data_IF_851170118274
#
_entry.id   IF_851170118274
#
_cell.length_a   1.000
_cell.length_b   1.000
_cell.length_c   1.000
_cell.angle_alpha   90.00
_cell.angle_beta   90.00
_cell.angle_gamma   90.00
#
_symmetry.space_group_name_H-M   'P 1'
#
loop_
_entity.id
_entity.type
_entity.pdbx_description
1 polymer ?
#
# COMPACT_ATOMS: atom_id res chain seq x y z
N UNK A 1 -8.00 9.43 2.08
CA UNK A 1 -6.54 9.48 2.87
C UNK A 1 -5.71 9.03 1.98
N UNK A 2 -5.99 7.70 1.51
CA UNK A 2 -5.03 7.20 0.53
C UNK A 2 -3.95 8.11 -0.29
N UNK A 3 -4.81 8.46 -1.53
CA UNK A 3 -4.82 9.49 -2.50
C UNK A 3 -3.76 11.15 -1.53
N UNK A 4 -4.66 11.72 -0.88
CA UNK A 4 -3.80 12.32 0.14
C UNK A 4 -2.62 11.84 0.46
N UNK A 5 -2.08 10.99 1.29
CA UNK A 5 -1.05 10.30 1.72
C UNK A 5 0.16 10.30 0.17
N UNK A 6 -0.51 9.88 -0.86
CA UNK A 6 0.84 9.82 -1.97
C UNK A 6 0.87 10.97 -2.54
N UNK A 7 0.35 11.82 -2.48
CA UNK A 7 0.16 12.87 -2.85
C UNK A 7 1.26 14.18 -1.63
N UNK A 8 0.82 14.31 -0.89
CA UNK A 8 2.07 14.45 0.71
C UNK A 8 2.90 13.89 0.34
N UNK A 9 3.59 12.53 0.01
CA UNK A 9 5.05 12.32 0.42
C UNK A 9 5.30 12.62 -1.01
N UNK A 10 4.74 12.05 -2.49
CA UNK A 10 5.64 12.31 -3.58
C UNK A 10 5.27 13.98 -4.65
N UNK A 11 4.45 14.63 -4.25
CA UNK A 11 4.45 15.62 -4.65
C UNK A 11 4.35 16.65 -3.80
N UNK A 12 4.04 16.98 -2.74
CA UNK A 12 4.48 18.07 -1.63
C UNK A 12 5.48 17.74 -0.64
N UNK A 13 6.23 16.69 -0.92
CA UNK A 13 7.49 16.43 -0.42
C UNK A 13 7.62 16.26 0.93
N UNK A 14 6.54 16.02 1.88
CA UNK A 14 6.49 15.81 3.11
C UNK A 14 6.37 14.59 3.98
N UNK A 15 6.84 14.41 4.87
CA UNK A 15 7.35 13.27 5.82
C UNK A 15 5.84 12.69 6.12
N UNK A 16 6.01 11.59 5.47
CA UNK A 16 4.52 10.85 6.02
C UNK A 16 4.83 9.29 7.42
N UNK A 17 6.45 9.77 7.46
CA UNK A 17 7.01 9.08 8.48
C UNK A 17 6.70 9.86 10.14
N UNK A 18 6.49 11.19 9.90
CA UNK A 18 5.79 12.20 11.17
C UNK A 18 4.49 11.64 11.13
N UNK A 19 3.97 11.70 12.81
CA UNK A 19 2.30 11.65 13.01
C UNK A 19 1.88 12.94 13.40
N UNK A 20 2.97 14.18 13.17
CA UNK A 20 1.75 15.52 13.14
C UNK A 20 1.64 15.57 11.73
N UNK A 21 2.39 15.27 10.91
CA UNK A 21 2.04 15.25 9.14
C UNK A 21 1.14 14.52 8.87
N UNK A 22 0.52 13.25 9.46
CA UNK A 22 -0.38 12.23 9.64
C UNK A 22 -1.73 12.46 10.26
N UNK A 23 -1.63 13.59 10.65
CA UNK A 23 -2.87 14.02 11.53
C UNK A 23 -3.09 15.70 10.77
N UNK A 24 -2.07 16.03 10.88
CA UNK A 24 -2.57 17.28 9.68
C UNK A 24 -3.36 16.88 8.46
N UNK A 25 -2.85 15.72 7.21
CA UNK A 25 -3.79 15.13 6.67
C UNK A 25 -5.03 14.73 6.94
N UNK A 26 -5.10 14.56 8.24
CA UNK A 26 -6.39 14.01 8.49
C UNK A 26 -7.32 14.48 8.91
N UNK A 27 -6.58 15.68 9.35
CA UNK A 27 -8.03 16.79 9.82
C UNK A 27 -8.45 17.64 8.22
N UNK A 28 -7.09 17.79 7.33
CA UNK A 28 -7.19 18.50 6.10
C UNK A 28 -8.92 17.58 5.43
N UNK A 29 -9.01 16.16 5.77
CA UNK A 29 -9.80 15.25 5.04
C UNK A 29 -11.32 15.19 6.10
N UNK A 30 -11.31 15.81 7.47
CA UNK A 30 -12.47 15.69 7.99
C UNK A 30 -12.30 14.68 9.05
N UNK A 31 -10.75 14.47 9.30
CA UNK A 31 -10.92 13.01 10.04
C UNK A 31 -10.43 13.38 11.49
N UNK A 32 -11.66 13.83 12.09
CA UNK A 32 -11.37 15.03 13.52
C UNK A 32 -10.57 14.11 14.64
N UNK A 33 -10.57 14.16 15.89
CA UNK A 33 -9.73 14.01 17.27
C UNK A 33 -10.02 12.24 17.45
N UNK A 34 -10.88 11.72 17.10
CA UNK A 34 -11.03 10.05 17.23
C UNK A 34 -9.99 9.79 16.25
N UNK A 35 -9.91 10.33 14.99
CA UNK A 35 -8.18 9.37 14.00
C UNK A 35 -6.99 10.20 14.44
N UNK A 36 -6.68 11.12 15.22
CA UNK A 36 -5.49 11.37 15.87
C UNK A 36 -5.41 10.42 17.67
N UNK A 37 -6.40 10.00 18.14
CA UNK A 37 -6.46 9.28 19.27
C UNK A 37 -6.02 7.88 18.52
N UNK A 38 -6.53 7.29 17.65
CA UNK A 38 -6.70 5.96 17.43
C UNK A 38 -5.18 5.80 16.27
N UNK A 39 -4.97 6.64 15.82
CA UNK A 39 -3.16 7.16 15.42
C UNK A 39 -2.26 6.57 16.33
N UNK A 40 -2.48 7.50 17.46
CA UNK A 40 -1.30 7.68 18.33
C UNK A 40 -1.72 6.54 19.52
N UNK A 41 -2.55 5.85 19.25
CA UNK A 41 -3.16 4.52 19.64
C UNK A 41 -2.71 3.43 19.70
N UNK A 42 -2.24 2.95 18.31
CA UNK A 42 -1.58 2.05 17.40
C UNK A 42 -3.07 0.92 17.54
N UNK A 43 -3.92 1.69 16.65
CA UNK A 43 -4.94 0.49 16.93
C UNK A 43 -4.88 -0.56 15.83
N UNK A 44 -4.16 0.07 14.68
CA UNK A 44 -3.94 -0.69 13.33
C UNK A 44 -2.09 -1.62 13.60
N UNK A 45 -1.56 -1.73 14.87
CA UNK A 45 -0.47 -2.22 14.60
C UNK A 45 -0.34 -3.51 14.49
N UNK A 46 -1.30 -4.48 14.88
CA UNK A 46 -1.48 -5.95 14.88
C UNK A 46 -1.61 -5.98 13.36
N UNK A 47 -2.37 -5.49 12.70
CA UNK A 47 -2.87 -5.41 11.57
C UNK A 47 -1.30 -5.21 10.63
N UNK A 48 -0.48 -4.32 10.73
CA UNK A 48 1.02 -4.03 10.46
C UNK A 48 1.64 -4.65 10.38
N UNK A 49 1.87 -5.50 11.69
CA UNK A 49 2.73 -6.64 12.02
C UNK A 49 2.19 -8.33 11.24
N UNK A 50 1.06 -8.32 10.41
CA UNK A 50 0.70 -9.05 10.01
C UNK A 50 0.83 -8.79 8.64
N UNK A 51 0.73 -7.51 8.22
CA UNK A 51 1.26 -7.48 6.70
C UNK A 51 2.96 -7.02 6.51
N UNK A 52 3.44 -7.10 7.56
CA UNK A 52 5.21 -7.43 7.43
C UNK A 52 5.25 -8.90 7.56
N UNK A 53 4.22 -9.72 8.39
CA UNK A 53 4.42 -11.00 8.52
C UNK A 53 4.04 -11.82 7.25
N UNK A 54 2.96 -11.20 6.52
CA UNK A 54 2.46 -11.60 5.28
C UNK A 54 4.09 -11.61 4.10
N UNK A 55 4.33 -9.98 4.14
CA UNK A 55 5.43 -9.76 3.07
C UNK A 55 6.59 -10.52 2.83
N UNK A 56 6.80 -11.34 4.66
CA UNK A 56 8.41 -11.85 4.53
C UNK A 56 7.91 -13.08 4.46
N UNK A 57 6.68 -14.13 4.84
CA UNK A 57 6.38 -15.05 4.06
C UNK A 57 6.33 -15.26 2.35
N UNK A 58 6.45 -14.18 1.84
CA UNK A 58 5.66 -14.39 0.35
C UNK A 58 7.28 -13.84 -0.01
N UNK A 59 8.08 -13.56 0.94
CA UNK A 59 9.59 -12.84 0.22
C UNK A 59 9.62 -11.70 -0.66
N UNK A 60 8.52 -11.02 -0.72
CA UNK A 60 8.52 -9.87 -1.37
C UNK A 60 9.70 -9.08 -1.57
N UNK A 61 10.65 -8.52 -2.18
CA UNK A 61 11.61 -7.60 -2.28
C UNK A 61 11.64 -6.64 -3.14
N UNK A 62 10.36 -6.32 -3.89
CA UNK A 62 10.11 -4.55 -4.40
C UNK A 62 8.48 -4.21 -4.48
N UNK A 63 7.93 -3.52 -4.58
CA UNK A 63 6.73 -2.58 -4.81
C UNK A 63 7.01 -2.14 -6.19
N UNK A 64 5.56 -2.17 -6.66
CA UNK A 64 4.55 -2.77 -6.63
C UNK A 64 4.81 -4.55 -6.91
N UNK A 65 4.30 -5.68 -5.95
CA UNK A 65 4.19 -6.58 -5.88
C UNK A 65 3.04 -7.53 -5.72
N UNK A 66 2.36 -8.09 -6.68
CA UNK A 66 0.63 -8.88 -6.83
C UNK A 66 0.75 -10.32 -6.18
N UNK A 67 0.36 -10.75 -5.25
CA UNK A 67 -0.07 -12.31 -4.98
C UNK A 67 -1.75 -12.57 -5.49
N UNK A 68 -1.40 -13.69 -6.18
CA UNK A 68 -2.76 -13.71 -7.07
C UNK A 68 -2.90 -15.35 -6.72
N UNK A 69 -4.44 -15.24 -6.18
CA UNK A 69 -5.00 -16.96 -5.62
C UNK A 69 -3.86 -17.70 -4.43
N UNK A 70 -3.43 -16.31 -3.64
CA UNK A 70 -2.37 -17.08 -2.91
C UNK A 70 -1.04 -17.85 -3.30
N UNK A 71 -0.98 -18.31 -4.63
CA UNK A 71 0.28 -19.01 -4.79
C UNK A 71 1.41 -18.15 -6.40
N UNK A 72 -0.10 -17.03 -7.07
CA UNK A 72 0.78 -16.68 -8.21
C UNK A 72 1.63 -15.35 -7.84
N UNK A 73 2.90 -14.92 -7.91
CA UNK A 73 3.46 -13.71 -7.19
C UNK A 73 3.75 -13.22 -8.84
N UNK A 74 3.59 -11.69 -8.72
CA UNK A 74 3.83 -11.30 -9.94
C UNK A 74 4.44 -9.53 -9.54
N UNK A 75 5.61 -8.76 -10.10
CA UNK A 75 6.06 -8.10 -9.83
C UNK A 75 6.26 -6.86 -10.75
N UNK A 76 7.58 -5.82 -10.58
CA UNK A 76 7.52 -5.37 -11.91
C UNK A 76 9.01 -5.86 -12.43
N UNK A 77 9.96 -6.23 -11.71
CA UNK A 77 11.32 -6.77 -12.01
C UNK A 77 11.71 -7.67 -14.03
N UNK A 78 10.68 -8.60 -14.32
CA UNK A 78 10.47 -8.91 -15.55
C UNK A 78 10.01 -8.04 -16.31
N UNK A 79 9.22 -7.03 -16.02
CA UNK A 79 8.67 -5.78 -17.19
C UNK A 79 9.62 -4.87 -17.13
N UNK A 80 10.98 -4.74 -16.97
CA UNK A 80 11.45 -3.99 -17.12
C UNK A 80 11.16 -2.78 -16.31
N UNK A 81 10.26 -2.79 -15.17
CA UNK A 81 9.48 -1.46 -14.45
C UNK A 81 8.61 -0.84 -15.41
N UNK A 82 8.05 -1.87 -16.39
CA UNK A 82 6.62 -1.23 -17.12
C UNK A 82 5.48 -1.69 -16.56
N UNK A 83 4.99 -0.46 -16.27
CA UNK A 83 3.62 -0.54 -15.64
C UNK A 83 2.60 -1.20 -16.43
N UNK A 84 2.48 -0.54 -17.74
CA UNK A 84 1.22 -1.32 -18.41
C UNK A 84 1.20 -2.79 -18.59
N UNK A 85 2.52 -3.24 -19.12
CA UNK A 85 2.72 -4.27 -19.24
C UNK A 85 2.61 -5.33 -18.18
N UNK A 86 3.03 -4.81 -16.60
CA UNK A 86 2.50 -5.67 -15.64
C UNK A 86 0.87 -5.71 -15.46
N UNK A 87 0.29 -4.51 -15.69
CA UNK A 87 -1.05 -4.21 -15.74
C UNK A 87 -1.51 -5.48 -16.76
N UNK A 88 -1.47 -5.49 -17.61
CA UNK A 88 -1.94 -6.51 -18.97
C UNK A 88 -1.68 -7.88 -18.34
N UNK A 89 -0.62 -8.35 -17.92
CA UNK A 89 0.18 -9.31 -17.83
C UNK A 89 -0.98 -9.98 -16.33
N UNK A 90 -1.58 -8.85 -15.32
CA UNK A 90 -2.28 -9.07 -14.07
C UNK A 90 -3.85 -9.44 -14.48
N UNK A 91 -4.38 -8.78 -15.52
CA UNK A 91 -5.50 -8.82 -16.35
C UNK A 91 -5.48 -10.46 -16.89
N UNK A 92 -4.67 -10.32 -17.46
CA UNK A 92 -4.21 -11.94 -18.36
C UNK A 92 -4.49 -12.77 -17.34
N UNK A 93 -3.65 -12.89 -15.79
CA UNK A 93 -3.95 -13.76 -15.00
C UNK A 93 -5.49 -14.19 -14.28
N UNK A 94 -6.14 -12.81 -14.34
CA UNK A 94 -6.88 -12.90 -13.24
C UNK A 94 -8.38 -13.45 -14.49
N UNK A 95 -8.31 -12.90 -15.69
CA UNK A 95 -8.77 -13.66 -16.83
C UNK A 95 -9.30 -15.29 -16.88
N UNK A 96 -7.68 -16.16 -16.72
CA UNK A 96 -7.68 -17.14 -16.37
C UNK A 96 -8.29 -17.69 -15.05
N UNK A 97 -8.68 -17.31 -14.60
CA UNK A 97 -8.89 -17.83 -12.62
C UNK A 97 -10.26 -17.54 -12.92
N UNK A 98 -10.70 -16.36 -13.56
CA UNK A 98 -12.14 -16.05 -13.07
C UNK A 98 -12.94 -16.39 -14.51
N UNK A 99 -13.90 -17.06 -14.67
CA UNK A 99 -14.51 -17.54 -15.76
C UNK A 99 -15.72 -16.75 -15.39
#
# INVERSE_FOLDING_TARGET
MKTALFNAHFVEKKDIGNMDVLEEIGARLGLGFDFSRRLRGGDKEKHVQLALAMAEMYKIDETPTLIIAGNIMTNMHPFHHDADALRDNVITILKSIIK
#
